data_IF_285023345167
#
_entry.id   IF_285023345167
#
_cell.length_a   1.000
_cell.length_b   1.000
_cell.length_c   1.000
_cell.angle_alpha   90.00
_cell.angle_beta   90.00
_cell.angle_gamma   90.00
#
_symmetry.space_group_name_H-M   'P 1'
#
loop_
_entity.id
_entity.type
_entity.pdbx_description
1 polymer ?
#
# COMPACT_ATOMS: atom_id res chain seq x y z
N UNK A 1 -0.11 28.42 4.90
CA UNK A 1 1.53 27.57 5.35
C UNK A 1 1.02 26.30 6.34
N UNK A 2 1.31 25.37 5.85
CA UNK A 2 0.94 24.02 6.18
C UNK A 2 1.15 23.59 7.47
N UNK A 3 0.09 22.79 8.38
CA UNK A 3 0.17 22.51 9.97
C UNK A 3 1.14 22.02 9.82
N UNK A 4 1.86 20.75 9.14
CA UNK A 4 3.40 20.18 9.27
C UNK A 4 4.46 21.20 8.79
N UNK A 5 4.47 21.67 8.38
CA UNK A 5 5.60 22.57 8.47
C UNK A 5 6.13 23.15 9.58
N UNK A 6 4.75 23.44 10.53
CA UNK A 6 5.06 24.23 11.45
C UNK A 6 5.42 23.49 12.31
N UNK A 7 4.53 22.10 13.30
CA UNK A 7 5.55 21.50 13.72
C UNK A 7 6.79 20.92 13.73
N UNK A 8 7.15 20.60 12.71
CA UNK A 8 8.55 20.73 12.03
C UNK A 8 9.69 21.39 12.82
N UNK A 9 9.01 22.45 12.64
CA UNK A 9 10.17 23.54 12.99
C UNK A 9 10.32 24.21 14.07
N UNK A 10 8.89 23.62 14.65
CA UNK A 10 8.90 23.89 16.75
C UNK A 10 10.07 22.52 17.09
N UNK A 11 9.83 21.20 16.66
CA UNK A 11 10.83 19.75 17.52
C UNK A 11 11.88 20.42 17.10
N UNK A 12 12.19 20.86 15.64
CA UNK A 12 13.85 21.02 15.69
C UNK A 12 14.13 22.69 16.57
N UNK A 13 13.32 23.48 16.76
CA UNK A 13 14.08 24.45 17.93
C UNK A 13 14.46 23.89 19.00
N UNK A 14 12.79 23.00 19.80
CA UNK A 14 13.41 22.13 20.85
C UNK A 14 14.24 21.75 21.18
N UNK A 15 15.06 21.45 20.08
CA UNK A 15 16.34 19.80 20.45
C UNK A 15 15.77 18.54 21.13
N UNK A 16 14.17 18.48 20.47
CA UNK A 16 13.75 17.18 20.43
C UNK A 16 13.96 16.33 19.84
N UNK A 17 14.67 16.47 18.86
CA UNK A 17 15.54 15.47 17.82
C UNK A 17 16.69 15.27 18.30
N UNK A 18 17.14 14.12 18.94
CA UNK A 18 17.92 13.54 19.04
C UNK A 18 18.17 12.31 18.31
N UNK A 19 18.89 11.72 17.54
CA UNK A 19 19.30 10.21 16.31
C UNK A 19 18.60 9.35 17.28
N UNK A 20 16.86 9.16 16.94
CA UNK A 20 16.30 7.80 17.73
C UNK A 20 17.09 6.85 16.82
N UNK A 21 17.57 5.75 17.99
CA UNK A 21 17.62 4.32 17.44
C UNK A 21 16.71 3.93 16.71
N UNK A 22 16.94 3.68 15.49
CA UNK A 22 16.03 3.06 13.90
C UNK A 22 14.89 2.54 15.01
N UNK A 23 13.62 2.45 14.87
CA UNK A 23 12.88 1.53 15.39
C UNK A 23 13.39 0.28 15.18
N UNK A 24 12.30 -1.00 15.68
CA UNK A 24 12.59 -2.62 15.51
C UNK A 24 11.92 -2.61 14.42
N UNK A 25 10.83 -2.50 14.22
CA UNK A 25 9.58 -2.42 13.27
C UNK A 25 9.87 -1.44 12.03
N UNK A 26 11.03 -0.16 11.84
CA UNK A 26 11.48 0.20 10.84
C UNK A 26 12.65 -0.66 10.10
N UNK A 27 12.90 -1.41 11.25
CA UNK A 27 14.13 -2.11 10.41
C UNK A 27 13.86 -3.57 9.79
N UNK A 28 13.04 -4.44 10.61
CA UNK A 28 12.05 -5.34 10.56
C UNK A 28 11.10 -5.26 8.76
N UNK A 29 10.39 -3.84 8.69
CA UNK A 29 9.62 -3.26 7.81
C UNK A 29 10.62 -3.51 6.40
N UNK A 30 11.77 -2.81 6.23
CA UNK A 30 12.59 -2.43 4.65
C UNK A 30 13.31 -3.56 4.65
N UNK A 31 13.57 -4.69 5.67
CA UNK A 31 13.83 -5.70 5.11
C UNK A 31 12.84 -6.78 4.54
N UNK A 32 12.65 -6.84 5.45
CA UNK A 32 10.59 -8.15 4.36
C UNK A 32 10.19 -7.30 3.63
N UNK A 33 10.16 -5.79 3.57
CA UNK A 33 9.33 -4.99 1.82
C UNK A 33 10.48 -5.31 0.91
N UNK A 34 11.81 -5.46 1.40
CA UNK A 34 13.06 -5.43 0.21
C UNK A 34 12.80 -6.69 -0.45
N UNK A 35 13.16 -7.89 0.88
CA UNK A 35 12.84 -9.39 -0.02
C UNK A 35 11.17 -10.07 -0.41
N UNK A 36 10.45 -9.15 -0.19
CA UNK A 36 9.02 -9.45 -0.89
C UNK A 36 9.19 -9.20 -1.95
N UNK A 37 9.21 -7.73 -2.26
CA UNK A 37 9.30 -7.03 -3.58
C UNK A 37 10.30 -7.67 -4.68
N UNK A 38 11.45 -8.71 -3.75
CA UNK A 38 12.35 -9.35 -5.35
C UNK A 38 12.03 -10.25 -5.62
N UNK A 39 11.29 -11.18 -4.33
CA UNK A 39 10.50 -12.22 -4.59
C UNK A 39 9.27 -12.32 -5.60
N UNK A 40 8.73 -11.02 -5.56
CA UNK A 40 7.90 -10.40 -6.64
C UNK A 40 8.17 -10.22 -7.90
N UNK A 41 9.14 -9.76 -7.77
CA UNK A 41 10.02 -9.09 -9.03
C UNK A 41 11.00 -10.60 -10.04
N UNK A 42 11.30 -11.26 -9.73
CA UNK A 42 11.77 -12.75 -10.15
C UNK A 42 10.51 -13.53 -10.22
N UNK A 43 9.86 -13.62 -9.19
CA UNK A 43 8.28 -14.56 -9.72
C UNK A 43 7.75 -14.00 -10.77
N UNK A 44 8.11 -12.76 -11.48
CA UNK A 44 7.58 -11.89 -12.38
C UNK A 44 7.73 -11.63 -13.47
N UNK A 45 9.21 -12.24 -13.70
CA UNK A 45 10.19 -11.60 -14.74
C UNK A 45 9.60 -11.17 -16.37
N UNK A 46 8.76 -11.96 -16.23
CA UNK A 46 8.00 -12.81 -18.25
C UNK A 46 6.83 -11.81 -18.26
N UNK A 47 5.77 -11.07 -16.91
CA UNK A 47 5.04 -10.11 -17.13
C UNK A 47 5.14 -8.80 -17.57
N UNK A 48 4.17 -8.82 -18.38
CA UNK A 48 4.20 -7.30 -19.18
C UNK A 48 4.03 -6.22 -18.11
N UNK A 49 4.75 -5.18 -18.32
CA UNK A 49 4.11 -3.53 -17.20
C UNK A 49 3.40 -2.71 -17.86
N UNK A 50 2.08 -2.55 -17.58
CA UNK A 50 1.61 -1.83 -18.29
C UNK A 50 0.63 -0.32 -17.41
N UNK A 51 0.62 0.66 -18.26
CA UNK A 51 -0.26 1.56 -17.52
C UNK A 51 -1.76 1.27 -17.29
N UNK A 52 -2.26 2.19 -16.55
CA UNK A 52 -4.21 2.13 -16.64
C UNK A 52 -4.28 2.17 -17.59
N UNK A 53 -5.50 2.17 -17.85
CA UNK A 53 -7.03 2.68 -19.01
C UNK A 53 -6.30 4.46 -18.78
N UNK A 54 -6.43 5.19 -19.59
CA UNK A 54 -7.06 6.56 -20.00
C UNK A 54 -7.83 7.04 -18.70
N UNK A 55 -9.09 6.76 -18.83
CA UNK A 55 -9.93 7.22 -18.18
C UNK A 55 -9.89 6.58 -16.71
N UNK A 56 -9.67 5.69 -16.27
CA UNK A 56 -8.78 5.34 -14.88
C UNK A 56 -8.10 6.63 -14.96
N UNK A 57 -7.06 6.49 -15.35
CA UNK A 57 -5.80 7.61 -15.15
C UNK A 57 -6.60 9.05 -14.71
N UNK A 58 -7.87 9.36 -15.66
CA UNK A 58 -8.12 10.80 -15.26
C UNK A 58 -8.37 10.60 -14.19
N UNK A 59 -9.75 9.67 -13.55
CA UNK A 59 -10.21 9.43 -12.17
C UNK A 59 -9.48 9.49 -11.00
N UNK A 60 -8.07 8.86 -10.91
CA UNK A 60 -7.29 8.79 -10.44
C UNK A 60 -6.54 10.63 -10.05
N UNK A 61 -6.18 11.18 -11.09
CA UNK A 61 -5.50 12.43 -11.34
C UNK A 61 -6.72 13.20 -10.56
N UNK A 62 -7.92 13.24 -10.15
CA UNK A 62 -8.77 13.76 -9.42
C UNK A 62 -9.08 13.55 -8.13
N UNK A 63 -8.81 12.50 -7.84
CA UNK A 63 -8.88 11.61 -6.49
C UNK A 63 -7.17 11.88 -5.78
N UNK A 64 -6.43 11.69 -6.49
CA UNK A 64 -5.04 11.78 -6.27
C UNK A 64 -4.01 13.34 -7.29
N UNK A 65 -4.51 14.03 -6.19
CA UNK A 65 -3.88 15.39 -7.55
C UNK A 65 -2.47 15.65 -7.49
N UNK A 66 -1.72 15.47 -6.46
CA UNK A 66 -0.51 15.23 -6.49
C UNK A 66 0.29 14.07 -6.80
N UNK A 67 -0.25 12.76 -7.10
CA UNK A 67 0.50 11.60 -7.60
C UNK A 67 0.56 11.82 -9.11
N UNK A 68 1.65 11.47 -9.79
CA UNK A 68 1.96 11.46 -11.14
C UNK A 68 1.52 9.90 -11.76
N UNK A 69 -0.07 10.25 -11.64
CA UNK A 69 -0.86 8.81 -12.21
C UNK A 69 -0.45 8.21 -13.18
N UNK A 70 0.59 8.80 -14.50
CA UNK A 70 1.10 8.24 -15.41
C UNK A 70 2.06 7.50 -15.69
N UNK A 71 3.06 7.30 -13.93
CA UNK A 71 3.90 6.87 -13.30
C UNK A 71 3.54 5.01 -13.09
N UNK A 72 2.32 5.35 -13.21
CA UNK A 72 1.58 3.91 -12.11
C UNK A 72 1.62 2.68 -12.99
N UNK A 73 2.08 1.37 -13.09
CA UNK A 73 2.30 0.56 -13.83
C UNK A 73 1.53 -0.53 -13.45
N UNK A 74 0.92 -1.35 -13.89
CA UNK A 74 0.25 -2.69 -13.63
C UNK A 74 0.85 -3.95 -14.44
N UNK A 75 1.03 -4.97 -13.54
CA UNK A 75 1.85 -6.40 -14.07
C UNK A 75 0.57 -7.19 -13.90
N UNK A 76 -0.19 -8.31 -14.42
CA UNK A 76 -1.47 -9.20 -14.55
C UNK A 76 -0.56 -10.28 -14.35
N UNK A 77 -1.20 -10.92 -13.85
CA UNK A 77 -1.30 -12.67 -13.68
C UNK A 77 -0.09 -13.16 -12.78
N UNK A 78 0.12 -11.88 -12.22
CA UNK A 78 1.19 -12.43 -11.37
C UNK A 78 1.27 -13.53 -10.02
N UNK A 79 2.23 -14.05 -10.07
CA UNK A 79 2.57 -14.96 -8.94
C UNK A 79 2.89 -14.10 -7.59
N UNK A 80 1.66 -13.72 -6.79
CA UNK A 80 2.60 -13.22 -5.41
C UNK A 80 3.24 -14.03 -4.37
N UNK A 81 3.90 -13.04 -3.75
CA UNK A 81 4.76 -13.89 -2.97
C UNK A 81 3.71 -14.47 -2.06
N UNK A 82 3.70 -15.62 -1.11
CA UNK A 82 2.85 -15.88 0.00
C UNK A 82 2.86 -15.23 1.07
N UNK A 83 1.74 -14.50 0.95
CA UNK A 83 2.03 -13.40 2.24
C UNK A 83 1.58 -13.98 3.46
N UNK A 84 2.67 -14.15 4.35
CA UNK A 84 2.71 -14.81 5.94
C UNK A 84 1.36 -14.21 6.26
N UNK A 85 0.84 -12.85 5.87
CA UNK A 85 0.00 -12.55 6.60
C UNK A 85 -1.75 -12.57 6.17
N UNK A 86 -2.13 -13.57 5.13
CA UNK A 86 -3.02 -14.04 4.53
C UNK A 86 -2.85 -15.99 4.63
N UNK A 87 -3.59 -16.01 5.88
CA UNK A 87 -3.57 -17.40 5.86
C UNK A 87 -4.90 -18.12 4.59
N UNK A 88 -5.36 -17.00 3.95
CA UNK A 88 -6.59 -17.80 3.28
C UNK A 88 -6.38 -17.36 1.52
N UNK A 89 -5.06 -17.14 1.07
CA UNK A 89 -4.89 -16.81 -0.01
C UNK A 89 -5.40 -15.72 -0.44
N UNK A 90 -6.48 -14.81 0.14
CA UNK A 90 -6.75 -13.22 -0.69
C UNK A 90 -6.13 -12.25 -0.99
N UNK A 91 -4.71 -12.57 -0.58
CA UNK A 91 -4.12 -11.22 -1.74
C UNK A 91 -4.03 -10.79 -2.85
N UNK A 92 -5.10 -10.16 -3.41
CA UNK A 92 -5.33 -9.97 -4.68
C UNK A 92 -4.01 -9.12 -5.56
N UNK A 93 -3.69 -7.97 -4.91
CA UNK A 93 -2.37 -7.37 -5.51
C UNK A 93 -1.31 -7.14 -4.38
N UNK A 94 -0.31 -6.43 -4.82
CA UNK A 94 0.80 -5.99 -4.23
C UNK A 94 1.25 -4.80 -4.79
N UNK A 95 1.97 -3.58 -4.10
CA UNK A 95 2.36 -2.87 -4.14
C UNK A 95 3.94 -2.49 -3.90
N UNK A 96 4.64 -1.60 -4.93
CA UNK A 96 6.08 -1.57 -4.62
C UNK A 96 6.46 -0.18 -5.29
N UNK A 97 6.03 1.19 -4.88
CA UNK A 97 6.52 1.79 -4.81
C UNK A 97 5.31 2.15 -6.46
N UNK A 98 5.82 2.70 -7.91
CA UNK A 98 4.81 3.04 -8.59
C UNK A 98 4.21 1.81 -9.64
N UNK A 99 4.79 0.48 -9.19
CA UNK A 99 3.99 -0.98 -9.73
C UNK A 99 2.78 -1.65 -8.77
N UNK A 100 2.38 -2.11 -9.08
CA UNK A 100 1.26 -2.84 -8.56
C UNK A 100 1.00 -4.11 -9.24
N UNK A 101 1.49 -5.14 -8.47
CA UNK A 101 1.63 -6.74 -8.97
C UNK A 101 0.04 -7.12 -8.65
N UNK A 102 -0.53 -7.33 -10.14
CA UNK A 102 -1.92 -7.90 -10.01
C UNK A 102 -2.05 -9.49 -10.38
N UNK A 103 -2.82 -10.41 -9.34
CA UNK A 103 -2.79 -11.49 -9.13
C UNK A 103 -3.43 -12.17 -10.30
N UNK A 104 -4.61 -11.66 -10.69
CA UNK A 104 -5.84 -12.12 -11.77
C UNK A 104 -5.03 -11.74 -12.57
N UNK A 105 -4.78 -12.56 -13.93
CA UNK A 105 -4.92 -12.07 -15.47
C UNK A 105 -5.56 -11.22 -16.03
N UNK A 106 -6.76 -10.94 -15.38
CA UNK A 106 -7.83 -9.92 -16.00
C UNK A 106 -7.62 -8.91 -14.79
N UNK A 107 -8.14 -7.37 -15.67
CA UNK A 107 -8.08 -6.60 -13.86
C UNK A 107 -8.99 -5.77 -15.44
N UNK A 108 -10.24 -5.95 -14.90
CA UNK A 108 -11.28 -4.91 -15.19
C UNK A 108 -11.80 -3.27 -14.57
N UNK A 109 -11.09 -2.46 -15.32
CA UNK A 109 -10.96 -1.01 -14.79
C UNK A 109 -12.28 -0.80 -15.19
N UNK A 110 -13.45 -1.63 -15.43
CA UNK A 110 -14.85 -1.38 -15.76
C UNK A 110 -15.83 -1.57 -14.49
N UNK A 111 -15.32 -2.99 -14.04
CA UNK A 111 -15.53 -3.45 -12.69
C UNK A 111 -15.76 -2.61 -11.46
N UNK A 112 -16.62 -2.26 -10.60
CA UNK A 112 -16.39 -1.65 -9.56
C UNK A 112 -15.84 -2.35 -8.41
N UNK A 113 -15.92 -3.72 -8.49
CA UNK A 113 -14.90 -4.45 -7.74
C UNK A 113 -14.08 -4.56 -7.59
N UNK A 114 -13.08 -4.01 -8.91
CA UNK A 114 -11.60 -4.29 -9.48
C UNK A 114 -11.37 -3.21 -9.35
N UNK A 115 -11.96 -2.17 -9.59
CA UNK A 115 -11.36 -0.91 -9.55
C UNK A 115 -11.71 0.17 -8.25
N UNK A 116 -12.02 -0.65 -7.01
CA UNK A 116 -12.28 0.11 -5.73
C UNK A 116 -11.07 -1.15 -5.23
N UNK A 117 -10.68 -2.21 -5.57
CA UNK A 117 -9.20 -2.95 -5.21
C UNK A 117 -7.74 -2.28 -5.72
N UNK A 118 -8.18 -1.65 -6.94
CA UNK A 118 -7.20 -0.84 -7.99
C UNK A 118 -6.28 0.36 -6.89
N UNK A 119 -8.25 1.03 -6.78
CA UNK A 119 -7.92 1.84 -5.72
C UNK A 119 -7.23 2.09 -4.15
N UNK A 120 -7.50 1.03 -3.49
CA UNK A 120 -6.62 0.39 -2.83
C UNK A 120 -5.13 0.58 -2.52
N UNK A 121 -4.88 -0.33 -3.91
CA UNK A 121 -3.56 -0.16 -4.32
C UNK A 121 -3.07 0.99 -4.26
N UNK A 122 -3.36 1.97 -5.02
CA UNK A 122 -3.13 3.06 -6.05
C UNK A 122 -3.10 4.12 -4.57
N UNK A 123 -3.49 4.04 -3.38
CA UNK A 123 -3.34 4.65 -2.19
C UNK A 123 -2.74 4.04 -1.28
N UNK A 124 -1.72 2.95 -1.57
CA UNK A 124 -0.37 2.42 -1.18
C UNK A 124 0.59 2.96 -1.89
N UNK A 125 0.57 3.49 -3.00
CA UNK A 125 1.52 4.23 -4.01
C UNK A 125 1.41 5.35 -3.64
N UNK A 126 0.31 6.69 -3.09
CA UNK A 126 0.32 7.95 -2.91
C UNK A 126 0.92 8.06 -1.01
N UNK A 127 0.69 6.70 -0.55
CA UNK A 127 1.79 7.15 0.63
C UNK A 127 2.72 6.70 0.67
N UNK A 128 3.48 5.93 -0.32
CA UNK A 128 5.04 5.93 -0.69
C UNK A 128 5.53 7.30 -1.44
N UNK A 129 4.90 7.50 -1.65
CA UNK A 129 5.18 9.15 -2.21
C UNK A 129 5.54 9.97 -0.97
N UNK A 130 4.47 10.14 -0.11
CA UNK A 130 3.53 10.80 0.54
C UNK A 130 4.90 10.92 2.22
N UNK A 131 5.08 9.64 1.90
CA UNK A 131 6.31 8.79 2.98
C UNK A 131 7.46 9.49 2.64
N UNK A 132 7.59 9.90 1.68
CA UNK A 132 9.30 10.26 0.63
C UNK A 132 9.76 8.85 0.12
N UNK A 133 9.39 7.86 -0.09
CA UNK A 133 9.50 6.48 -0.88
C UNK A 133 9.20 5.43 -0.11
N UNK A 134 9.96 4.30 -0.81
CA UNK A 134 10.02 2.57 -0.28
C UNK A 134 10.04 2.65 0.50
N UNK A 135 11.78 3.14 1.42
CA UNK A 135 12.17 2.94 1.95
C UNK A 135 11.21 3.63 3.23
N UNK A 136 10.87 4.56 3.71
CA UNK A 136 10.12 4.79 4.42
C UNK A 136 8.75 4.62 4.43
N UNK A 137 8.50 4.18 3.24
CA UNK A 137 6.75 3.50 3.60
C UNK A 137 6.92 1.94 4.34
N UNK A 138 8.27 1.09 4.04
CA UNK A 138 8.52 0.08 4.43
C UNK A 138 8.86 0.41 6.29
N UNK A 139 9.49 1.14 6.69
CA UNK A 139 9.33 1.26 7.62
C UNK A 139 8.25 1.97 8.33
N UNK A 140 7.34 3.01 7.85
CA UNK A 140 6.11 3.08 8.79
C UNK A 140 5.73 1.76 8.49
N UNK A 141 5.07 0.85 7.14
CA UNK A 141 4.05 0.12 7.55
C UNK A 141 5.23 -1.19 8.85
N UNK A 142 6.28 -1.40 8.74
CA UNK A 142 6.85 -2.43 9.88
C UNK A 142 6.32 -1.87 11.31
N UNK A 143 6.56 -0.61 11.28
CA UNK A 143 6.10 -0.28 12.93
C UNK A 143 4.63 -0.10 13.09
N UNK A 144 3.63 0.31 11.98
CA UNK A 144 2.29 -0.06 12.23
C UNK A 144 2.08 -1.23 12.06
N UNK A 145 2.26 -2.26 11.82
CA UNK A 145 2.30 -3.63 11.65
C UNK A 145 2.33 -4.03 13.23
N UNK A 146 3.87 -4.00 14.09
CA UNK A 146 3.92 -3.97 15.41
C UNK A 146 3.13 -3.42 16.56
N UNK A 147 2.81 -2.18 15.94
CA UNK A 147 1.68 -1.33 16.95
C UNK A 147 0.39 -1.94 16.97
N UNK A 148 0.28 -2.49 15.74
CA UNK A 148 -0.82 -3.00 15.52
C UNK A 148 -1.57 -4.68 16.47
N UNK A 149 -0.27 -4.98 16.44
CA UNK A 149 -0.17 -6.25 17.69
C UNK A 149 0.40 -7.42 17.04
N UNK A 150 1.21 -7.24 16.20
CA UNK A 150 1.68 -8.49 14.84
C UNK A 150 2.81 -8.55 15.49
N UNK A 151 2.80 -9.87 15.51
CA UNK A 151 4.34 -10.89 16.14
C UNK A 151 5.75 -10.15 15.41
N UNK A 152 7.12 -10.42 15.81
CA UNK A 152 7.93 -10.05 14.83
C UNK A 152 8.39 -12.00 14.19
N UNK A 153 8.88 -12.14 12.99
CA UNK A 153 8.66 -12.46 11.77
C UNK A 153 8.42 -14.40 11.82
N UNK A 154 7.99 -15.09 12.91
CA UNK A 154 8.42 -16.49 12.28
C UNK A 154 6.50 -16.58 12.73
N UNK A 155 5.33 -16.53 13.28
CA UNK A 155 4.60 -16.30 13.31
C UNK A 155 3.66 -15.61 13.48
N UNK A 156 2.82 -15.07 12.21
CA UNK A 156 2.05 -13.79 11.62
C UNK A 156 0.17 -14.61 11.63
N UNK A 157 0.19 -14.93 12.97
CA UNK A 157 -1.66 -15.30 13.20
C UNK A 157 -1.79 -14.39 13.51
N UNK A 158 -2.40 -13.58 13.32
CA UNK A 158 -3.72 -12.18 13.60
C UNK A 158 -3.62 -11.61 12.63
N UNK A 159 -4.53 -11.85 11.65
CA UNK A 159 -5.26 -11.20 10.73
C UNK A 159 -5.75 -9.61 10.89
N UNK A 160 -5.94 -9.62 12.03
CA UNK A 160 -6.54 -8.05 12.47
C UNK A 160 -5.32 -7.60 12.74
N UNK A 161 -4.06 -7.81 12.86
CA UNK A 161 -2.99 -6.48 12.88
C UNK A 161 -2.55 -6.26 11.67
N UNK A 162 -2.89 -6.77 10.35
CA UNK A 162 -2.77 -6.34 9.00
C UNK A 162 -3.55 -5.46 9.14
N UNK A 163 -5.40 -5.34 9.68
CA UNK A 163 -6.22 -4.24 9.49
C UNK A 163 -5.84 -3.12 10.21
N UNK A 164 -5.27 -3.16 11.61
CA UNK A 164 -5.07 -2.15 12.79
C UNK A 164 -3.82 -1.60 12.18
N UNK A 165 -2.63 -2.11 10.91
CA UNK A 165 -1.91 -1.38 10.33
C UNK A 165 -2.72 0.25 9.72
N UNK A 166 -2.19 0.94 10.42
CA UNK A 166 -2.49 2.66 10.23
C UNK A 166 -2.37 2.66 8.53
N UNK A 167 -1.84 2.30 8.01
CA UNK A 167 -1.58 2.42 6.30
C UNK A 167 -2.45 1.37 5.85
N UNK A 168 -3.05 0.37 6.12
CA UNK A 168 -3.94 -0.35 5.94
C UNK A 168 -5.03 0.52 5.98
N UNK A 169 -5.38 0.21 7.34
CA UNK A 169 -6.35 1.30 7.93
C UNK A 169 -7.05 3.04 6.80
N UNK A 170 -5.61 3.25 6.87
CA UNK A 170 -6.04 4.41 6.00
C UNK A 170 -6.71 3.92 4.43
N UNK A 171 -6.43 3.20 3.71
CA UNK A 171 -6.45 2.66 2.41
C UNK A 171 -7.81 1.63 2.33
N UNK A 172 -8.21 1.12 3.47
CA UNK A 172 -9.85 0.57 3.59
C UNK A 172 -10.51 1.76 3.39
N UNK A 173 -10.42 2.72 4.58
CA UNK A 173 -10.94 3.75 5.11
C UNK A 173 -11.67 4.41 3.64
N UNK A 174 -10.42 4.68 3.00
CA UNK A 174 -10.82 5.54 1.38
C UNK A 174 -11.23 4.74 0.38
N UNK A 175 -11.19 3.55 0.16
CA UNK A 175 -11.38 2.82 -0.48
C UNK A 175 -13.11 2.46 -0.50
N UNK A 176 -13.66 2.51 0.62
CA UNK A 176 -15.43 2.60 1.19
C UNK A 176 -15.97 3.92 1.03
N UNK A 177 -14.72 4.74 1.35
CA UNK A 177 -15.69 6.01 1.17
C UNK A 177 -15.57 6.17 -0.52
N UNK A 178 -14.79 5.62 -1.53
CA UNK A 178 -15.03 5.40 -2.79
C UNK A 178 -16.64 5.17 -3.12
N UNK A 179 -16.44 3.49 -2.60
CA UNK A 179 -17.74 3.05 -3.14
C UNK A 179 -18.97 3.67 -2.52
N UNK A 180 -18.96 4.36 -1.51
CA UNK A 180 -20.27 4.74 -0.76
C UNK A 180 -20.37 6.57 -1.53
N UNK A 181 -19.35 6.71 -2.36
CA UNK A 181 -19.82 8.34 -3.39
C UNK A 181 -20.13 7.75 -4.37
N UNK A 182 -19.90 6.01 -5.15
CA UNK A 182 -19.52 6.25 -7.01
C UNK A 182 -20.95 4.69 -6.81
N UNK A 183 -21.52 4.28 -5.84
CA UNK A 183 -22.57 3.27 -5.51
C UNK A 183 -22.23 1.98 -5.83
N UNK A 184 -20.79 1.80 -5.88
CA UNK A 184 -20.35 0.57 -5.95
C UNK A 184 -20.33 -0.75 -4.81
N UNK A 185 -21.66 -0.88 -4.13
CA UNK A 185 -22.55 -1.66 -3.30
C UNK A 185 -22.26 -3.24 -3.76
N UNK A 186 -21.11 -3.92 -3.62
CA UNK A 186 -20.85 -5.36 -3.52
C UNK A 186 -21.36 -5.37 -1.94
N UNK A 187 -22.02 -5.93 -1.56
CA UNK A 187 -22.03 -6.66 0.13
C UNK A 187 -21.26 -8.00 0.15
N UNK A 188 -20.60 -7.96 1.25
CA UNK A 188 -19.38 -9.13 0.92
C UNK A 188 -18.01 -9.22 1.25
N UNK A 189 -17.26 -8.03 0.63
CA UNK A 189 -16.10 -7.93 0.34
C UNK A 189 -15.13 -7.63 1.72
N UNK A 190 -16.00 -7.03 2.90
CA UNK A 190 -14.86 -7.41 4.20
C UNK A 190 -14.81 -8.64 4.80
N UNK A 191 -13.58 -8.93 5.32
CA UNK A 191 -13.42 -9.85 5.90
C UNK A 191 -14.38 -10.12 6.77
#
# INVERSE_FOLDING_TARGET
MSILGTVRSIGEALGLWKPRAVPIGCSIGKVAFRETKRSAQLANLTRSSEPLQEKTQAMLRQLFPDLDVGQIRVRRGCRLPANRFDERGSTYAMTFGNSIYWRDKVLDEDNPVDLVKLIHEVMHVEQTRRLGGEAEFACAYGEGYLQGGGDVPARIKDPTAYHRNPLEAEAYTFDSQFRDEHGTVAPGLLP
#
